data_IF_298624972696
#
_entry.id   IF_298624972696
#
_cell.length_a   1.000
_cell.length_b   1.000
_cell.length_c   1.000
_cell.angle_alpha   90.00
_cell.angle_beta   90.00
_cell.angle_gamma   90.00
#
_symmetry.space_group_name_H-M   'P 1'
#
loop_
_entity.id
_entity.type
_entity.pdbx_description
1 polymer ?
#
# COMPACT_ATOMS: atom_id res chain seq x y z
N UNK A 1 5.56 9.91 -10.63
CA UNK A 1 4.40 9.49 -11.20
C UNK A 1 3.02 10.09 -11.05
N UNK A 2 2.45 10.61 -11.56
CA UNK A 2 1.30 11.36 -10.99
C UNK A 2 0.87 9.96 -11.28
N UNK A 3 -0.23 9.96 -10.14
CA UNK A 3 -1.59 9.40 -10.36
C UNK A 3 -2.58 9.47 -10.91
N UNK A 4 -3.11 9.20 -11.85
CA UNK A 4 -3.87 9.99 -12.79
C UNK A 4 -4.91 10.58 -11.93
N UNK A 5 -5.59 11.62 -12.27
CA UNK A 5 -6.21 12.75 -10.86
C UNK A 5 -7.90 11.88 -11.23
N UNK A 6 -8.15 10.85 -11.56
CA UNK A 6 -9.35 10.37 -12.02
C UNK A 6 -9.89 9.66 -10.85
N UNK A 7 -9.26 8.78 -10.63
CA UNK A 7 -9.31 8.01 -9.39
C UNK A 7 -9.72 8.77 -7.82
N UNK A 8 -8.35 9.83 -7.67
CA UNK A 8 -9.25 10.62 -6.59
C UNK A 8 -10.48 11.76 -6.66
N UNK A 9 -10.83 11.86 -7.50
CA UNK A 9 -11.87 12.38 -8.11
C UNK A 9 -12.92 11.71 -7.42
N UNK A 10 -12.48 11.01 -7.96
CA UNK A 10 -14.28 9.00 -7.61
C UNK A 10 -14.24 9.33 -6.06
N UNK A 11 -12.91 9.09 -5.38
CA UNK A 11 -13.39 9.14 -3.83
C UNK A 11 -13.87 10.68 -3.06
N UNK A 12 -13.90 11.55 -3.72
CA UNK A 12 -14.50 12.91 -3.30
C UNK A 12 -16.03 12.86 -3.48
N UNK A 13 -16.18 12.07 -4.96
CA UNK A 13 -17.91 12.21 -5.37
C UNK A 13 -18.57 10.51 -4.68
N UNK A 14 -17.74 9.55 -4.20
CA UNK A 14 -18.08 8.99 -3.29
C UNK A 14 -18.56 9.38 -1.94
N UNK A 15 -17.56 10.03 -1.61
CA UNK A 15 -18.13 10.68 -0.01
C UNK A 15 -19.83 11.47 -0.51
N UNK A 16 -19.67 12.52 -1.26
CA UNK A 16 -20.63 13.49 -1.41
C UNK A 16 -22.34 12.90 -1.47
N UNK A 17 -22.19 12.06 -2.13
CA UNK A 17 -22.68 10.91 -2.72
C UNK A 17 -23.86 10.43 -1.10
N UNK A 18 -22.87 10.23 0.05
CA UNK A 18 -23.68 9.86 1.17
C UNK A 18 -24.55 11.16 1.33
N UNK A 19 -24.29 11.52 0.67
CA UNK A 19 -25.45 13.05 1.66
C UNK A 19 -26.50 12.85 0.60
N UNK A 20 -27.54 13.47 0.94
CA UNK A 20 -28.68 13.87 0.16
C UNK A 20 -28.79 15.01 -0.59
N UNK A 21 -27.80 16.04 -0.62
CA UNK A 21 -27.31 17.42 -1.41
C UNK A 21 -25.82 16.96 -1.56
N UNK A 22 -25.28 16.14 -2.41
CA UNK A 22 -23.94 16.34 -2.73
C UNK A 22 -23.44 17.19 -3.26
N UNK A 23 -23.82 18.34 -3.98
CA UNK A 23 -23.84 19.47 -4.60
C UNK A 23 -22.98 20.58 -3.31
N UNK A 24 -23.19 20.42 -2.50
CA UNK A 24 -23.26 21.61 -0.73
C UNK A 24 -21.76 20.47 -0.92
N UNK A 25 -21.70 19.58 -0.78
CA UNK A 25 -20.63 19.07 -0.21
C UNK A 25 -18.97 19.10 -1.15
N UNK A 26 -19.76 18.81 -2.65
CA UNK A 26 -18.60 19.04 -3.39
C UNK A 26 -18.43 20.43 -3.50
N UNK A 27 -19.02 21.54 -3.42
CA UNK A 27 -18.85 23.16 -3.32
C UNK A 27 -18.58 23.32 -2.09
N UNK A 28 -18.52 23.02 -0.62
CA UNK A 28 -17.11 22.95 0.82
C UNK A 28 -16.08 22.28 0.36
N UNK A 29 -16.01 21.16 -0.48
CA UNK A 29 -13.95 20.68 -1.36
C UNK A 29 -13.84 21.61 -1.87
N UNK A 30 -14.42 22.34 -2.76
CA UNK A 30 -13.61 23.60 -3.73
C UNK A 30 -13.37 24.58 -2.84
N UNK A 31 -14.48 25.18 -2.16
CA UNK A 31 -14.15 25.88 -0.95
C UNK A 31 -12.89 26.26 0.11
N UNK A 32 -12.70 24.55 0.50
CA UNK A 32 -11.69 24.50 1.55
C UNK A 32 -11.02 23.23 1.03
N UNK A 33 -10.34 23.70 0.30
CA UNK A 33 -9.63 22.81 -0.58
C UNK A 33 -7.88 21.71 0.45
N UNK A 34 -8.01 22.86 1.55
CA UNK A 34 -6.56 22.77 2.48
C UNK A 34 -6.75 21.27 3.31
N UNK A 35 -8.33 21.28 3.43
CA UNK A 35 -8.96 20.56 4.44
C UNK A 35 -10.32 21.05 5.04
N UNK A 36 -10.65 19.99 5.86
CA UNK A 36 -12.11 20.95 6.19
C UNK A 36 -13.13 19.21 6.80
N UNK A 37 -14.21 20.56 7.40
CA UNK A 37 -15.17 19.30 8.18
C UNK A 37 -16.63 19.74 7.75
N UNK A 38 -17.45 19.20 6.99
CA UNK A 38 -18.67 19.38 6.64
C UNK A 38 -20.12 18.32 7.53
N UNK A 39 -20.55 19.55 8.16
CA UNK A 39 -21.59 18.61 9.35
C UNK A 39 -22.81 18.96 9.08
N UNK A 40 -23.80 18.31 8.12
CA UNK A 40 -25.83 18.82 7.93
C UNK A 40 -26.40 18.48 9.00
N UNK A 41 -25.84 17.96 10.58
CA UNK A 41 -26.15 17.59 11.53
C UNK A 41 -26.90 16.03 11.42
N UNK A 42 -26.89 15.77 9.80
CA UNK A 42 -27.72 13.96 9.84
C UNK A 42 -26.04 13.18 9.58
N UNK A 43 -25.23 14.02 9.22
CA UNK A 43 -23.92 13.47 8.18
C UNK A 43 -22.77 14.22 8.90
N UNK A 44 -21.64 13.55 8.92
CA UNK A 44 -19.97 14.41 9.42
C UNK A 44 -19.22 14.17 8.10
N UNK A 45 -18.48 14.62 7.29
CA UNK A 45 -17.73 14.67 6.70
C UNK A 45 -16.12 15.19 7.07
N UNK A 46 -15.39 14.66 6.74
CA UNK A 46 -13.79 15.12 7.29
C UNK A 46 -12.47 14.51 6.11
N UNK A 47 -12.11 16.01 6.25
CA UNK A 47 -10.87 15.74 4.85
C UNK A 47 -9.25 16.24 5.49
N UNK A 48 -7.98 15.81 4.89
CA UNK A 48 -7.41 16.09 4.63
C UNK A 48 -7.33 17.20 3.73
N UNK A 49 -5.75 17.67 3.05
CA UNK A 49 -5.64 18.58 1.89
C UNK A 49 -5.75 17.98 0.45
N UNK A 50 -6.90 18.40 0.10
CA UNK A 50 -7.33 17.44 -0.97
C UNK A 50 -7.11 18.79 -2.38
N UNK A 51 -6.24 19.51 -2.32
CA UNK A 51 -6.03 20.74 -3.29
C UNK A 51 -5.95 20.25 -4.50
N UNK A 52 -4.48 19.07 -4.75
CA UNK A 52 -4.20 18.47 -5.80
C UNK A 52 -5.86 17.55 -6.72
N UNK A 53 -6.47 17.37 -5.76
CA UNK A 53 -7.92 16.22 -6.21
C UNK A 53 -9.13 17.31 -6.85
N UNK A 54 -9.12 18.64 -6.48
CA UNK A 54 -10.05 19.02 -6.75
C UNK A 54 -10.50 20.01 -7.80
N UNK A 55 -9.16 20.38 -7.91
CA UNK A 55 -8.55 21.11 -9.72
C UNK A 55 -9.45 20.72 -11.02
N UNK A 56 -10.93 21.00 -11.05
CA UNK A 56 -10.99 20.65 -12.21
C UNK A 56 -11.73 19.76 -12.48
N UNK A 57 -12.15 18.48 -11.62
CA UNK A 57 -12.45 17.07 -11.95
C UNK A 57 -13.68 16.68 -11.11
N UNK A 58 -14.14 17.16 -10.51
CA UNK A 58 -15.53 17.19 -9.59
C UNK A 58 -16.53 17.31 -10.34
N UNK A 59 -17.04 17.12 -11.63
CA UNK A 59 -17.90 16.97 -12.41
C UNK A 59 -18.85 15.70 -12.13
N UNK A 60 -20.26 15.32 -12.29
CA UNK A 60 -21.37 14.77 -11.06
C UNK A 60 -21.70 13.27 -12.26
N UNK A 61 -20.53 13.04 -13.07
CA UNK A 61 -21.12 11.69 -14.12
C UNK A 61 -20.85 10.53 -14.03
N UNK A 62 -20.73 9.98 -13.14
CA UNK A 62 -20.61 8.02 -12.98
C UNK A 62 -21.37 7.98 -11.60
N UNK A 63 -22.37 6.87 -12.14
CA UNK A 63 -22.75 6.29 -10.97
C UNK A 63 -21.94 5.65 -10.21
N UNK A 64 -21.78 6.05 -8.80
CA UNK A 64 -21.24 5.20 -7.44
C UNK A 64 -22.27 4.20 -6.92
N UNK A 65 -22.29 3.37 -6.47
CA UNK A 65 -22.94 2.78 -5.68
C UNK A 65 -22.80 2.85 -3.79
N UNK A 66 -23.78 3.52 -3.04
CA UNK A 66 -23.49 3.78 -1.57
C UNK A 66 -22.97 2.12 -1.10
N UNK A 67 -21.87 2.43 0.26
CA UNK A 67 -21.50 1.18 1.03
C UNK A 67 -22.34 0.60 2.31
N UNK A 68 -23.25 1.85 2.50
CA UNK A 68 -24.00 1.45 3.40
C UNK A 68 -24.73 2.98 3.47
N UNK A 69 -26.20 2.42 3.65
CA UNK A 69 -27.80 3.60 3.63
C UNK A 69 -27.50 4.91 5.11
N UNK A 70 -27.47 3.82 5.69
CA UNK A 70 -27.10 4.97 7.27
C UNK A 70 -25.59 4.96 7.53
N UNK A 71 -24.77 5.84 6.67
CA UNK A 71 -23.68 6.48 7.06
C UNK A 71 -23.98 7.86 8.06
N UNK A 72 -23.40 8.07 8.99
CA UNK A 72 -22.86 8.98 10.19
C UNK A 72 -21.83 9.39 9.73
N UNK A 73 -20.89 9.14 9.83
CA UNK A 73 -19.21 10.05 9.21
C UNK A 73 -19.12 9.21 8.63
N UNK A 74 -17.96 9.97 7.27
CA UNK A 74 -17.14 9.50 7.18
C UNK A 74 -15.64 10.48 6.62
N UNK A 75 -14.76 9.99 6.38
CA UNK A 75 -13.33 10.91 6.57
C UNK A 75 -12.82 10.36 4.99
N UNK A 76 -12.02 11.21 4.58
CA UNK A 76 -11.11 11.19 3.40
C UNK A 76 -10.04 10.99 3.70
N UNK A 77 -9.40 10.18 4.22
CA UNK A 77 -7.89 9.74 5.04
C UNK A 77 -6.49 10.04 4.26
N UNK A 78 -6.37 10.40 3.13
CA UNK A 78 -5.40 11.19 2.37
C UNK A 78 -5.23 12.38 2.89
N UNK A 79 -3.72 12.67 3.40
CA UNK A 79 -3.31 13.81 3.76
C UNK A 79 -4.20 14.18 5.54
N UNK A 80 -4.88 13.41 5.92
CA UNK A 80 -5.52 13.44 7.32
C UNK A 80 -4.44 13.16 8.46
N UNK A 81 -3.86 14.29 9.42
CA UNK A 81 -2.94 14.34 9.88
C UNK A 81 -2.66 13.08 10.84
N UNK A 82 -1.90 12.52 11.56
CA UNK A 82 -1.52 10.90 12.35
C UNK A 82 -2.34 11.61 13.40
N UNK A 83 -2.43 12.77 14.67
CA UNK A 83 -2.95 13.11 15.13
C UNK A 83 -4.39 12.86 15.11
N UNK A 84 -5.04 13.35 14.19
CA UNK A 84 -6.27 13.65 14.08
C UNK A 84 -6.62 12.19 13.48
N UNK A 85 -6.40 11.50 13.10
CA UNK A 85 -6.43 9.86 13.06
C UNK A 85 -6.30 9.21 14.20
N UNK A 86 -5.46 9.64 14.92
CA UNK A 86 -6.07 8.87 16.99
C UNK A 86 -6.83 9.30 17.20
N UNK A 87 -7.42 10.48 16.95
CA UNK A 87 -8.54 10.79 17.87
C UNK A 87 -9.70 10.21 17.05
N UNK A 88 -9.71 10.31 15.73
CA UNK A 88 -11.05 9.61 15.34
C UNK A 88 -10.85 7.85 15.64
N UNK A 89 -9.55 7.57 15.71
CA UNK A 89 -9.39 5.91 16.40
C UNK A 89 -10.24 6.24 17.66
N UNK A 90 -10.11 6.98 18.89
CA UNK A 90 -10.79 6.54 19.96
C UNK A 90 -12.07 7.34 19.90
N UNK A 91 -12.18 8.30 19.33
CA UNK A 91 -13.74 8.72 18.72
C UNK A 91 -14.66 7.53 18.45
N UNK A 92 -14.46 6.43 17.69
CA UNK A 92 -15.18 5.61 17.36
C UNK A 92 -14.73 4.34 17.37
N UNK A 93 -14.14 4.52 19.11
CA UNK A 93 -13.34 2.96 19.43
C UNK A 93 -12.90 1.64 18.49
N UNK A 94 -12.08 2.65 17.76
CA UNK A 94 -11.46 1.52 16.37
C UNK A 94 -10.19 1.28 17.65
N UNK A 95 -9.57 -0.49 16.98
CA UNK A 95 -8.59 -0.69 17.16
C UNK A 95 -7.60 0.56 17.00
N UNK A 96 -6.33 0.24 17.63
CA UNK A 96 -5.60 0.93 17.77
C UNK A 96 -4.43 0.87 16.19
N UNK A 97 -4.28 2.06 15.87
CA UNK A 97 -3.15 1.89 14.58
C UNK A 97 -4.40 1.19 12.73
N UNK A 98 -5.45 1.14 13.46
CA UNK A 98 -6.49 0.91 12.35
C UNK A 98 -5.85 1.52 11.30
N UNK A 99 -6.21 3.18 11.25
CA UNK A 99 -5.83 4.38 10.52
C UNK A 99 -4.93 4.95 10.42
N UNK A 100 -4.09 5.33 11.65
CA UNK A 100 -3.29 6.07 11.97
C UNK A 100 -1.76 5.76 11.48
N UNK A 101 -1.58 4.59 10.90
CA UNK A 101 -0.61 4.35 10.53
C UNK A 101 0.62 3.58 11.03
N UNK A 102 1.45 2.15 10.36
CA UNK A 102 2.11 1.14 11.45
C UNK A 102 2.22 0.11 10.79
N UNK A 103 2.98 -0.88 11.26
CA UNK A 103 2.96 -2.22 11.04
C UNK A 103 1.64 -3.03 10.76
N UNK A 104 0.50 -3.17 10.15
CA UNK A 104 -1.11 -3.62 9.97
C UNK A 104 -1.71 -2.45 10.35
N UNK A 105 -1.22 -1.02 9.68
CA UNK A 105 -2.46 -0.28 9.41
C UNK A 105 -3.71 -0.75 8.71
N UNK A 106 -4.68 -0.40 7.97
CA UNK A 106 -5.51 -0.80 6.98
C UNK A 106 -5.24 0.22 5.84
N UNK A 107 -5.19 -0.03 4.62
CA UNK A 107 -5.01 0.56 3.31
C UNK A 107 -6.00 1.15 2.90
N UNK A 108 -6.89 1.69 3.82
CA UNK A 108 -7.71 2.29 3.28
C UNK A 108 -7.80 3.93 2.76
N UNK A 109 -8.82 4.28 1.20
CA UNK A 109 -8.78 5.65 1.21
C UNK A 109 -9.64 6.73 1.91
N UNK A 110 -10.62 5.73 2.06
CA UNK A 110 -12.03 6.34 2.62
C UNK A 110 -12.10 5.69 4.06
N UNK A 111 -12.68 6.31 4.86
CA UNK A 111 -13.43 5.33 6.50
C UNK A 111 -14.92 5.76 6.34
N UNK A 112 -16.23 4.81 6.58
CA UNK A 112 -17.28 5.15 7.04
C UNK A 112 -17.65 4.84 8.02
N UNK A 113 -18.42 5.43 9.07
CA UNK A 113 -18.97 5.23 10.41
C UNK A 113 -19.79 4.82 9.79
N UNK A 114 -21.13 4.16 10.18
CA UNK A 114 -22.82 3.91 10.14
C UNK A 114 -23.18 4.88 11.27
N UNK A 115 -24.14 4.76 11.37
CA UNK A 115 -25.25 4.88 12.32
C UNK A 115 -25.36 4.24 13.62
N UNK A 116 -25.13 2.82 13.42
CA UNK A 116 -24.46 1.93 14.80
C UNK A 116 -23.15 2.04 15.05
N UNK A 117 -22.35 3.32 15.14
CA UNK A 117 -20.76 3.22 14.98
C UNK A 117 -20.02 2.10 14.36
N UNK A 118 -19.90 1.17 13.06
CA UNK A 118 -19.47 -0.07 12.39
C UNK A 118 -18.85 0.40 11.54
N UNK A 119 -17.43 0.55 11.56
CA UNK A 119 -16.58 1.20 10.42
C UNK A 119 -16.53 0.18 9.04
N UNK A 120 -16.62 0.76 8.00
CA UNK A 120 -16.34 0.65 6.63
C UNK A 120 -15.10 0.87 6.64
N UNK A 121 -14.30 0.35 5.52
CA UNK A 121 -13.06 0.63 4.76
C UNK A 121 -13.23 0.81 3.67
N UNK A 122 -12.26 1.63 3.43
CA UNK A 122 -13.09 1.92 1.80
C UNK A 122 -11.70 2.03 0.58
N UNK A 123 -11.25 1.32 -0.07
CA UNK A 123 -10.06 1.78 -1.36
C UNK A 123 -10.32 1.50 -2.62
N UNK A 124 -9.94 2.66 -3.30
CA UNK A 124 -10.19 2.85 -4.35
C UNK A 124 -9.03 2.05 -5.55
N UNK A 125 -9.46 1.93 -7.02
CA UNK A 125 -8.57 1.50 -7.76
C UNK A 125 -8.91 2.22 -8.95
N UNK A 126 -8.00 2.91 -10.03
CA UNK A 126 -8.04 2.92 -11.10
C UNK A 126 -8.87 1.30 -11.90
N UNK A 127 -9.49 1.17 -12.78
CA UNK A 127 -10.49 0.09 -13.60
C UNK A 127 -9.55 -0.36 -14.53
N UNK A 128 -8.56 1.07 -15.76
CA UNK A 128 -7.21 1.05 -16.11
C UNK A 128 -6.03 1.08 -15.53
N UNK A 129 -4.66 0.79 -15.84
CA UNK A 129 -3.57 1.53 -15.56
C UNK A 129 -2.90 0.80 -14.61
N UNK A 130 -1.49 1.08 -14.60
CA UNK A 130 -0.64 -0.57 -13.49
C UNK A 130 -0.52 0.28 -12.03
N UNK A 131 -1.36 -0.39 -11.04
CA UNK A 131 -1.44 -0.23 -9.67
C UNK A 131 0.11 -0.73 -9.17
N UNK A 132 0.58 -0.01 -8.14
CA UNK A 132 1.10 -0.62 -7.38
C UNK A 132 0.33 -0.90 -5.68
N UNK A 133 0.87 -1.95 -5.09
CA UNK A 133 0.24 -2.55 -4.95
C UNK A 133 0.76 -2.98 -3.18
N UNK A 134 2.14 -2.75 -3.28
CA UNK A 134 2.55 -2.48 -1.87
C UNK A 134 4.20 -2.48 -2.02
N UNK A 135 4.94 -2.20 -0.95
CA UNK A 135 6.30 -2.29 -0.71
C UNK A 135 6.34 -3.04 0.52
N UNK A 136 7.66 -4.16 0.74
CA UNK A 136 7.45 -4.56 1.52
C UNK A 136 9.29 -4.52 2.12
N UNK A 137 9.67 -3.61 3.00
CA UNK A 137 10.71 -2.79 3.73
C UNK A 137 11.53 -3.09 4.80
N UNK A 138 10.81 -4.53 5.89
CA UNK A 138 11.22 -4.53 6.75
C UNK A 138 10.81 -6.27 7.15
N UNK A 139 11.04 -6.66 7.61
CA UNK A 139 10.77 -8.30 8.05
C UNK A 139 9.20 -8.50 8.00
N UNK A 140 8.09 -8.97 7.09
CA UNK A 140 7.18 -9.64 6.52
C UNK A 140 6.86 -10.65 6.86
N UNK A 141 5.74 -11.44 7.81
CA UNK A 141 5.40 -12.29 7.19
C UNK A 141 3.78 -12.63 7.14
N UNK A 142 3.35 -13.77 6.08
CA UNK A 142 2.23 -14.26 5.73
C UNK A 142 1.98 -15.85 5.96
N UNK A 143 1.67 -16.19 7.30
CA UNK A 143 1.30 -17.61 7.88
C UNK A 143 3.19 -17.64 7.99
N UNK A 144 3.38 -19.03 6.91
CA UNK A 144 4.35 -19.49 6.56
C UNK A 144 5.47 -18.54 5.89
N UNK A 145 5.25 -17.76 5.02
CA UNK A 145 5.60 -17.21 3.81
C UNK A 145 6.53 -16.10 4.85
N UNK A 146 7.59 -15.58 4.48
CA UNK A 146 8.31 -14.43 5.00
C UNK A 146 9.25 -13.70 3.90
N UNK A 147 9.00 -12.40 3.87
CA UNK A 147 9.83 -11.47 3.05
C UNK A 147 10.71 -10.61 3.70
N UNK A 148 12.00 -10.68 3.88
CA UNK A 148 13.00 -9.77 4.33
C UNK A 148 13.71 -8.59 3.61
N UNK A 149 12.47 -7.71 4.13
CA UNK A 149 13.38 -6.27 3.52
C UNK A 149 14.26 -6.08 4.60
N UNK A 150 14.75 -4.46 3.88
CA UNK A 150 15.62 -3.44 4.84
C UNK A 150 17.34 -4.23 5.01
N UNK A 151 18.03 -3.66 6.08
CA UNK A 151 19.56 -3.74 6.04
C UNK A 151 20.14 -4.81 7.43
N UNK A 152 18.62 -5.81 7.30
CA UNK A 152 18.39 -7.03 8.77
C UNK A 152 19.68 -7.64 8.73
N UNK A 153 20.84 -7.64 7.66
CA UNK A 153 21.97 -8.46 7.87
C UNK A 153 23.00 -7.42 8.01
N UNK A 154 22.61 -6.34 8.34
CA UNK A 154 24.03 -5.48 8.51
C UNK A 154 24.06 -4.82 10.26
N UNK A 155 25.24 -5.18 10.83
CA UNK A 155 25.24 -4.55 11.97
C UNK A 155 26.32 -3.62 11.50
N UNK A 156 25.21 -2.21 11.75
CA UNK A 156 25.85 -0.94 11.52
C UNK A 156 27.06 -0.52 12.75
N UNK A 157 26.61 -1.05 13.96
CA UNK A 157 28.08 -0.73 14.89
C UNK A 157 29.12 -0.94 14.79
N UNK A 158 29.13 -2.44 14.34
CA UNK A 158 30.54 -3.67 13.66
C UNK A 158 31.27 -2.56 12.36
N UNK A 159 31.15 -1.47 11.70
CA UNK A 159 31.02 -0.99 10.93
C UNK A 159 32.87 -0.90 10.62
N UNK A 160 33.05 -0.02 11.73
CA UNK A 160 34.60 0.32 12.09
C UNK A 160 34.67 2.00 11.71
N UNK A 161 33.38 2.52 12.03
CA UNK A 161 33.26 4.22 11.56
C UNK A 161 33.87 5.16 12.91
N UNK A 162 34.53 5.83 12.14
CA UNK A 162 35.36 6.76 13.70
C UNK A 162 33.83 7.67 14.30
N UNK A 163 34.26 7.38 15.39
CA UNK A 163 33.31 8.09 16.56
C UNK A 163 33.37 9.47 16.10
N UNK A 164 34.02 10.42 15.02
CA UNK A 164 33.73 11.44 14.44
C UNK A 164 34.28 11.62 12.93
N UNK A 165 33.39 12.47 11.92
CA UNK A 165 33.62 12.29 10.87
C UNK A 165 32.96 13.16 10.37
N UNK A 166 32.84 14.09 8.82
CA UNK A 166 32.51 15.13 8.50
C UNK A 166 31.71 14.54 7.54
N UNK A 167 31.14 15.54 6.64
CA UNK A 167 30.44 15.62 5.09
C UNK A 167 31.57 15.01 3.90
N UNK A 168 32.88 16.04 4.25
CA UNK A 168 34.19 15.94 3.26
C UNK A 168 34.70 14.30 3.28
N UNK A 169 34.04 13.45 4.30
CA UNK A 169 34.67 12.10 4.46
C UNK A 169 33.53 11.10 3.47
N UNK A 170 32.17 11.65 3.42
CA UNK A 170 31.38 11.13 2.52
C UNK A 170 31.26 11.39 1.24
N UNK A 171 29.89 10.81 0.67
CA UNK A 171 29.42 11.36 -1.10
C UNK A 171 28.62 12.58 -0.78
N UNK A 172 28.08 12.77 0.07
CA UNK A 172 27.02 13.72 0.74
C UNK A 172 27.87 15.46 0.55
N UNK A 173 26.79 16.08 -0.20
CA UNK A 173 26.80 17.86 0.61
C UNK A 173 27.05 18.03 2.01
N UNK A 174 27.38 19.13 2.51
CA UNK A 174 27.35 19.73 3.82
C UNK A 174 25.95 19.80 4.49
N UNK A 175 24.92 19.88 3.24
CA UNK A 175 23.25 20.30 3.75
C UNK A 175 22.67 18.44 3.57
N UNK A 176 23.39 18.11 3.16
CA UNK A 176 22.69 16.36 2.75
C UNK A 176 22.86 15.61 3.73
N UNK A 177 24.27 16.11 4.45
CA UNK A 177 24.80 15.48 5.77
C UNK A 177 23.90 16.01 6.77
N UNK A 178 24.07 17.54 6.63
CA UNK A 178 23.40 18.19 8.06
C UNK A 178 21.68 17.00 8.10
N UNK A 179 21.05 16.97 7.15
CA UNK A 179 19.67 16.31 7.22
C UNK A 179 19.48 14.81 7.47
N UNK A 180 20.90 14.03 6.83
CA UNK A 180 20.64 12.59 7.16
C UNK A 180 21.09 12.67 8.77
N UNK A 181 20.05 11.09 9.02
CA UNK A 181 20.30 10.70 10.42
C UNK A 181 21.31 9.99 10.88
N UNK A 182 22.03 9.80 12.14
CA UNK A 182 23.31 9.15 12.73
C UNK A 182 23.39 7.73 11.37
N UNK A 183 22.58 7.11 11.29
CA UNK A 183 22.04 5.63 10.69
C UNK A 183 23.34 6.69 9.23
N UNK A 184 22.20 6.79 8.80
CA UNK A 184 22.56 7.12 7.44
C UNK A 184 23.62 8.01 7.17
N UNK A 185 24.70 9.10 7.96
CA UNK A 185 25.59 9.38 7.75
C UNK A 185 26.97 8.07 7.96
N UNK A 186 26.73 6.91 9.20
CA UNK A 186 27.45 6.26 8.72
C UNK A 186 27.76 4.92 7.79
N UNK A 187 26.27 5.04 7.15
CA UNK A 187 26.55 4.36 6.00
C UNK A 187 27.19 5.44 4.70
N UNK A 188 26.97 6.54 4.67
CA UNK A 188 27.69 7.31 3.81
C UNK A 188 29.06 7.60 3.98
N UNK A 189 29.26 7.26 4.99
CA UNK A 189 31.08 7.48 4.96
C UNK A 189 31.55 5.77 4.66
N UNK A 190 30.55 4.70 5.40
CA UNK A 190 31.33 3.38 4.86
C UNK A 190 30.98 3.09 3.22
N UNK A 191 29.87 3.85 2.76
CA UNK A 191 29.77 3.68 1.18
C UNK A 191 31.15 4.35 0.71
N UNK A 192 31.40 5.54 1.09
CA UNK A 192 32.25 6.37 0.60
C UNK A 192 33.90 5.54 0.33
N UNK A 193 34.05 5.37 2.09
CA UNK A 193 35.45 4.75 2.18
C UNK A 193 35.99 3.40 2.14
N UNK A 194 35.02 2.51 1.94
CA UNK A 194 35.28 0.61 1.58
C UNK A 194 34.09 0.41 0.82
N UNK A 195 33.99 1.27 -0.60
CA UNK A 195 33.25 0.80 -2.15
C UNK A 195 33.37 -0.69 -2.12
N UNK A 196 34.09 -1.03 -2.53
CA UNK A 196 34.54 -2.37 -2.49
C UNK A 196 33.73 -3.68 -1.37
N UNK A 197 34.17 -3.24 -0.14
CA UNK A 197 32.99 -3.94 0.54
C UNK A 197 31.45 -3.99 0.97
N UNK A 198 30.94 -2.70 0.79
CA UNK A 198 29.94 -2.57 0.17
C UNK A 198 29.30 -2.62 -0.54
N UNK A 199 29.85 -3.06 -2.18
CA UNK A 199 29.51 -3.42 -2.91
C UNK A 199 29.44 -5.30 -3.32
N UNK A 200 30.48 -5.54 -2.37
CA UNK A 200 30.28 -6.78 -2.02
C UNK A 200 28.97 -7.48 -0.83
N UNK A 201 28.75 -6.91 -0.26
CA UNK A 201 27.77 -6.64 0.78
C UNK A 201 26.24 -6.47 -0.26
N UNK A 202 25.84 -5.57 -0.99
CA UNK A 202 24.94 -4.91 -1.69
C UNK A 202 25.40 -6.83 -2.77
N UNK A 203 25.82 -7.09 -2.86
CA UNK A 203 26.01 -8.36 -4.18
C UNK A 203 24.72 -9.40 -3.23
N UNK A 204 25.99 -9.73 -2.36
CA UNK A 204 25.65 -10.78 -1.50
C UNK A 204 23.94 -11.06 -0.86
N UNK A 205 24.07 -9.49 -0.65
CA UNK A 205 22.20 -9.24 0.01
C UNK A 205 21.34 -9.36 -0.86
N UNK A 206 21.26 -9.38 -2.29
CA UNK A 206 20.27 -9.07 -3.31
C UNK A 206 20.17 -10.99 -3.68
N UNK A 207 21.11 -11.24 -4.10
CA UNK A 207 21.04 -12.77 -4.19
C UNK A 207 20.70 -13.21 -3.14
N UNK A 208 20.60 -13.74 -2.04
CA UNK A 208 20.25 -13.86 -0.68
C UNK A 208 18.63 -13.39 -0.42
N UNK A 209 18.05 -12.52 -1.13
CA UNK A 209 16.81 -11.74 -1.36
C UNK A 209 16.36 -12.65 -2.34
N UNK A 210 16.84 -12.70 -3.32
CA UNK A 210 16.46 -13.27 -4.68
C UNK A 210 15.87 -14.85 -3.88
N UNK A 211 16.49 -15.35 -3.44
CA UNK A 211 16.80 -17.09 -2.60
C UNK A 211 15.15 -17.14 -1.56
N UNK A 212 15.14 -15.88 -0.69
CA UNK A 212 14.06 -15.49 0.11
C UNK A 212 12.51 -15.60 -1.15
N UNK A 213 12.49 -14.23 -1.91
CA UNK A 213 11.66 -14.51 -2.63
C UNK A 213 10.75 -15.67 -3.34
N UNK A 214 11.82 -16.65 -3.91
CA UNK A 214 11.78 -17.80 -4.34
C UNK A 214 11.06 -18.56 -3.39
N UNK A 215 11.59 -18.83 -2.00
CA UNK A 215 10.67 -19.73 -0.83
C UNK A 215 8.90 -19.13 -0.61
N UNK A 216 9.58 -17.75 -0.70
CA UNK A 216 8.19 -17.16 -0.27
C UNK A 216 7.15 -17.94 -1.17
N UNK A 217 7.80 -17.42 -2.62
CA UNK A 217 6.50 -17.96 -3.77
C UNK A 217 6.42 -19.15 -4.16
N UNK A 218 7.00 -20.48 -3.53
CA UNK A 218 7.11 -21.84 -3.44
C UNK A 218 6.41 -21.92 -1.72
N UNK A 219 6.33 -21.45 -0.96
CA UNK A 219 4.99 -21.06 0.14
C UNK A 219 3.67 -20.48 -0.43
N UNK A 220 3.41 -19.70 -1.30
CA UNK A 220 2.49 -19.40 -1.31
C UNK A 220 1.71 -20.35 -2.67
N UNK A 221 2.61 -21.44 -3.37
CA UNK A 221 1.85 -22.29 -4.00
C UNK A 221 1.25 -23.14 -3.78
N UNK A 222 2.19 -24.10 -2.28
CA UNK A 222 1.62 -24.55 -1.40
C UNK A 222 0.96 -24.63 0.38
N UNK A 223 0.80 -23.78 0.79
CA UNK A 223 -0.10 -22.88 1.52
C UNK A 223 -0.95 -21.87 1.17
N UNK A 224 -1.98 -22.75 1.39
CA UNK A 224 -3.09 -21.45 1.25
C UNK A 224 -3.58 -20.44 1.88
N UNK A 225 -3.52 -21.09 3.25
CA UNK A 225 -3.72 -20.15 4.55
C UNK A 225 -2.87 -18.78 4.17
N UNK A 226 -1.23 -19.10 4.10
CA UNK A 226 -0.36 -17.87 3.56
C UNK A 226 -0.33 -17.15 2.62
N UNK A 227 -0.86 -17.88 1.37
CA UNK A 227 -1.83 -17.44 0.24
C UNK A 227 -2.53 -16.16 0.43
N UNK A 228 -4.03 -16.28 0.81
CA UNK A 228 -4.97 -15.97 1.51
C UNK A 228 -4.65 -14.50 1.93
N UNK A 229 -3.70 -15.00 3.55
CA UNK A 229 -2.85 -13.16 3.95
C UNK A 229 -2.16 -12.76 3.12
N UNK A 230 -1.33 -13.30 2.21
CA UNK A 230 -0.75 -12.34 1.73
C UNK A 230 -1.61 -11.32 1.04
N UNK A 231 -2.89 -12.00 -0.22
CA UNK A 231 -3.72 -11.20 -0.72
C UNK A 231 -4.61 -10.53 -0.01
N UNK A 232 -4.93 -10.88 0.85
CA UNK A 232 -5.73 -10.03 1.87
C UNK A 232 -4.63 -8.69 2.78
N UNK A 233 -3.64 -8.95 3.19
CA UNK A 233 -2.28 -8.07 3.49
C UNK A 233 -2.09 -6.74 2.35
N UNK A 234 -1.90 -7.77 1.22
CA UNK A 234 -1.46 -6.67 -0.21
C UNK A 234 -2.72 -5.85 -0.18
N UNK A 235 -3.74 -6.43 -0.33
CA UNK A 235 -5.40 -5.03 -1.19
C UNK A 235 -5.16 -4.78 -0.08
N UNK A 236 -5.75 -5.21 1.24
CA UNK A 236 -6.32 -4.36 2.60
C UNK A 236 -5.53 -3.66 3.71
N UNK A 237 -4.18 -4.20 3.71
CA UNK A 237 -3.48 -4.33 4.82
C UNK A 237 -3.94 -5.15 6.12
N UNK A 238 -4.12 -4.35 7.42
CA UNK A 238 -4.13 -5.46 8.23
C UNK A 238 -6.20 -5.93 8.63
N UNK A 239 -6.34 -7.12 7.91
CA UNK A 239 -7.73 -7.36 7.54
C UNK A 239 -8.21 -7.85 9.07
N UNK A 240 -7.21 -7.70 10.06
CA UNK A 240 -8.16 -8.61 11.42
C UNK A 240 -8.75 -7.68 11.82
N UNK A 241 -8.32 -5.91 11.70
CA UNK A 241 -8.86 -4.72 12.03
C UNK A 241 -9.91 -4.22 11.11
N UNK A 242 -10.17 -5.06 9.88
CA UNK A 242 -11.00 -4.37 8.83
C UNK A 242 -11.80 -5.55 8.23
N UNK A 243 -12.90 -6.31 8.48
CA UNK A 243 -13.62 -7.39 8.09
C UNK A 243 -14.18 -6.68 7.12
N UNK A 244 -14.89 -5.43 7.71
CA UNK A 244 -15.86 -4.81 6.41
C UNK A 244 -15.13 -4.07 5.29
N UNK A 245 -13.95 -4.46 4.46
CA UNK A 245 -13.51 -3.67 3.24
C UNK A 245 -13.83 -4.12 2.49
N UNK A 246 -13.79 -2.84 1.86
CA UNK A 246 -14.67 -2.63 0.21
C UNK A 246 -13.37 -2.12 -0.69
N UNK A 247 -13.30 -2.51 -1.85
CA UNK A 247 -12.60 -2.10 -3.07
C UNK A 247 -13.37 -1.42 -4.21
N UNK A 248 -13.03 -0.32 -4.43
CA UNK A 248 -14.03 -0.08 -5.56
C UNK A 248 -13.28 0.57 -7.16
N UNK A 249 -13.67 -0.10 -7.76
CA UNK A 249 -13.01 0.22 -9.38
C UNK A 249 -14.27 0.13 -10.34
N UNK A 250 -13.69 1.54 -10.63
CA UNK A 250 -15.00 2.19 -11.57
C UNK A 250 -16.13 2.50 -10.44
N UNK A 251 -17.11 1.89 -11.14
CA UNK A 251 -18.65 1.84 -10.93
C UNK A 251 -19.19 0.58 -9.61
N UNK A 252 -17.93 -0.44 -9.58
CA UNK A 252 -18.13 -1.52 -9.18
C UNK A 252 -18.03 -1.55 -7.71
N UNK A 253 -18.51 -2.04 -6.22
CA UNK A 253 -18.44 -1.97 -5.11
C UNK A 253 -17.91 -3.69 -5.06
N UNK A 254 -16.98 -3.80 -4.26
CA UNK A 254 -16.77 -5.15 -3.83
C UNK A 254 -16.16 -5.61 -2.51
N UNK A 255 -16.56 -6.16 -1.91
CA UNK A 255 -16.76 -6.61 -0.36
C UNK A 255 -15.75 -7.53 -0.21
N UNK A 256 -14.53 -7.41 0.26
CA UNK A 256 -13.16 -8.55 0.15
C UNK A 256 -12.97 -9.55 0.92
N UNK A 257 -13.91 -9.28 1.93
CA UNK A 257 -14.37 -10.79 3.14
C UNK A 257 -14.66 -11.71 2.43
N UNK A 258 -16.00 -12.10 1.74
CA UNK A 258 -16.33 -12.81 0.71
C UNK A 258 -15.75 -13.65 -0.27
N UNK A 259 -14.68 -13.04 -1.39
CA UNK A 259 -13.19 -13.14 -1.86
C UNK A 259 -12.38 -13.94 -1.46
N UNK A 260 -12.04 -13.59 -0.40
CA UNK A 260 -11.06 -13.81 0.79
C UNK A 260 -11.58 -15.52 0.90
N UNK A 261 -12.97 -15.88 1.96
CA UNK A 261 -13.32 -16.74 2.27
C UNK A 261 -13.32 -17.85 0.49
N UNK A 262 -13.89 -17.40 -0.45
CA UNK A 262 -14.15 -17.73 -1.61
C UNK A 262 -12.87 -18.66 -2.33
N UNK A 263 -11.64 -18.27 -2.25
CA UNK A 263 -9.98 -18.27 -2.31
C UNK A 263 -9.74 -19.20 -1.59
N UNK A 264 -10.09 -19.23 -0.08
CA UNK A 264 -9.99 -20.18 0.65
C UNK A 264 -10.39 -21.27 1.05
N UNK A 265 -11.79 -21.94 0.07
CA UNK A 265 -12.22 -22.68 -0.16
C UNK A 265 -12.69 -23.73 -1.69
N UNK A 266 -12.91 -23.09 -2.92
CA UNK A 266 -12.26 -23.08 -3.76
C UNK A 266 -11.03 -23.76 -4.35
N UNK A 267 -11.29 -24.57 -5.15
CA UNK A 267 -9.93 -25.20 -6.05
C UNK A 267 -9.26 -24.45 -7.08
N UNK A 268 -8.60 -23.35 -6.51
CA UNK A 268 -7.68 -22.57 -7.14
C UNK A 268 -6.35 -23.49 -6.88
N UNK A 269 -5.70 -22.88 -8.46
CA UNK A 269 -3.81 -23.79 -8.80
C UNK A 269 -3.61 -21.93 -7.88
N UNK A 270 -2.78 -21.79 -7.09
CA UNK A 270 -1.55 -20.84 -7.44
C UNK A 270 -0.34 -21.66 -8.17
N UNK A 271 0.16 -20.58 -8.78
CA UNK A 271 1.52 -20.90 -9.88
C UNK A 271 2.91 -19.58 -9.76
N UNK A 272 3.78 -19.66 -9.54
CA UNK A 272 4.62 -18.90 -9.79
C UNK A 272 5.68 -19.07 -11.51
N UNK A 273 5.68 -17.75 -11.59
CA UNK A 273 6.74 -17.44 -12.64
C UNK A 273 7.84 -16.55 -12.15
N UNK A 274 9.59 -17.41 -12.55
CA UNK A 274 10.33 -16.29 -12.42
C UNK A 274 10.70 -15.44 -14.05
N UNK A 275 10.48 -14.03 -13.71
CA UNK A 275 10.94 -13.38 -14.44
C UNK A 275 11.82 -12.10 -14.15
N UNK A 276 12.84 -12.55 -14.43
CA UNK A 276 14.31 -11.41 -14.25
C UNK A 276 14.90 -10.90 -15.75
N UNK A 277 15.09 -10.20 -15.18
CA UNK A 277 16.08 -9.33 -16.47
C UNK A 277 17.36 -8.89 -15.69
N UNK A 278 18.63 -8.85 -16.67
CA UNK A 278 19.85 -9.04 -16.26
C UNK A 278 20.18 -8.36 -14.48
N UNK A 279 19.42 -7.33 -14.24
CA UNK A 279 20.23 -6.94 -13.41
C UNK A 279 18.82 -6.91 -12.11
N UNK A 280 17.62 -7.73 -11.98
CA UNK A 280 16.59 -7.61 -11.28
C UNK A 280 15.62 -8.72 -11.40
N UNK A 281 15.68 -10.01 -10.22
CA UNK A 281 14.84 -10.62 -9.71
C UNK A 281 13.16 -10.31 -9.60
N UNK A 282 12.46 -10.98 -10.42
CA UNK A 282 10.89 -10.54 -9.97
C UNK A 282 10.52 -12.27 -10.04
N UNK A 283 9.57 -12.41 -9.22
CA UNK A 283 8.20 -13.39 -9.24
C UNK A 283 7.28 -12.82 -9.22
N UNK A 284 6.60 -13.40 -10.78
CA UNK A 284 5.03 -13.42 -10.77
C UNK A 284 4.30 -14.53 -10.20
N UNK A 285 3.54 -13.80 -9.18
CA UNK A 285 2.26 -14.84 -8.63
C UNK A 285 1.30 -14.56 -9.21
N UNK A 286 0.77 -15.87 -9.60
CA UNK A 286 -0.61 -16.05 -10.13
C UNK A 286 -1.96 -17.19 -9.75
N UNK A 287 -3.12 -17.16 -9.82
CA UNK A 287 -4.07 -17.51 -9.40
C UNK A 287 -4.90 -17.74 -10.65
N UNK A 288 -5.45 -19.40 -10.47
CA UNK A 288 -6.81 -19.68 -11.75
C UNK A 288 -7.19 -20.92 -11.07
N UNK A 289 -7.95 -21.45 -12.28
CA UNK A 289 -8.90 -22.88 -12.15
C UNK A 289 -7.89 -23.34 -13.70
N UNK A 290 -9.25 -24.27 -14.47
CA UNK A 290 -9.12 -25.22 -15.54
C UNK A 290 -8.89 -23.78 -16.41
N UNK A 291 -9.98 -23.02 -16.42
CA UNK A 291 -10.42 -21.85 -17.90
C UNK A 291 -9.67 -20.60 -17.04
N UNK A 292 -9.49 -20.13 -15.99
CA UNK A 292 -8.82 -18.79 -16.33
C UNK A 292 -7.70 -19.08 -15.79
N UNK A 293 -6.57 -17.77 -15.77
CA UNK A 293 -5.52 -17.17 -14.49
C UNK A 293 -5.15 -16.00 -14.71
N UNK A 294 -5.39 -15.54 -13.52
CA UNK A 294 -5.15 -13.87 -13.21
C UNK A 294 -3.59 -13.97 -12.21
N UNK A 295 -2.78 -12.87 -13.02
CA UNK A 295 -1.49 -12.38 -12.83
C UNK A 295 -1.43 -11.40 -11.53
N UNK A 296 -1.86 -12.12 -9.92
CA UNK A 296 -2.36 -11.16 -8.78
C UNK A 296 -1.24 -9.93 -8.57
N UNK A 297 0.18 -10.62 -8.86
CA UNK A 297 1.37 -9.30 -8.41
C UNK A 297 2.37 -9.76 -9.40
N UNK A 298 3.47 -8.43 -9.50
CA UNK A 298 4.79 -9.58 -9.51
C UNK A 298 5.68 -8.60 -8.71
N UNK A 299 6.14 -8.72 -7.82
CA UNK A 299 7.10 -8.85 -6.72
C UNK A 299 8.46 -8.69 -7.23
N UNK A 300 9.10 -7.36 -7.66
CA UNK A 300 10.28 -7.53 -7.67
C UNK A 300 11.39 -7.03 -6.62
N UNK A 301 12.38 -7.58 -6.16
CA UNK A 301 13.57 -7.19 -5.41
C UNK A 301 14.24 -5.90 -5.66
N UNK A 302 14.32 -4.81 -5.18
CA UNK A 302 15.76 -3.63 -5.13
C UNK A 302 16.79 -3.34 -3.98
N UNK A 303 18.17 -3.14 -4.06
CA UNK A 303 18.26 -2.39 -3.04
C UNK A 303 18.30 -1.18 -3.42
N UNK A 304 17.53 -0.41 -2.36
CA UNK A 304 17.30 1.30 -2.39
C UNK A 304 19.15 1.80 -1.62
N UNK A 305 18.93 3.03 -2.31
CA UNK A 305 20.28 3.54 -1.58
C UNK A 305 21.99 3.01 -1.06
N UNK A 306 21.98 2.19 -2.83
CA UNK A 306 23.51 1.74 -2.89
C UNK A 306 23.95 2.67 -3.01
N UNK A 307 23.92 3.74 -4.07
CA UNK A 307 25.41 4.80 -4.19
C UNK A 307 25.34 5.71 -3.29
N UNK A 308 26.54 5.88 -3.23
CA UNK A 308 27.23 6.63 -2.40
C UNK A 308 27.12 8.23 -1.74
N UNK A 309 26.45 8.82 -2.95
CA UNK A 309 25.91 9.86 -3.05
C UNK A 309 24.59 10.29 -2.76
N UNK A 310 24.07 8.91 -2.23
CA UNK A 310 22.32 9.11 -1.75
C UNK A 310 22.30 9.11 -0.29
N UNK A 311 21.70 9.87 0.05
CA UNK A 311 21.56 10.75 1.58
C UNK A 311 20.98 9.32 2.67
N UNK A 312 19.93 8.20 1.99
CA UNK A 312 19.17 7.72 2.50
C UNK A 312 19.10 6.07 2.07
N UNK A 313 19.70 5.23 3.18
CA UNK A 313 20.30 3.99 2.14
C UNK A 313 18.98 3.16 3.19
N UNK A 314 17.90 1.98 2.55
CA UNK A 314 17.13 1.80 2.91
C UNK A 314 17.44 0.23 2.94
N UNK A 315 18.17 -0.28 1.96
CA UNK A 315 18.18 -1.65 1.98
C UNK A 315 17.19 -2.94 0.90
N UNK A 316 17.30 -3.62 1.45
CA UNK A 316 16.08 -4.35 0.51
C UNK A 316 14.70 -4.06 0.37
N UNK A 317 14.27 -4.14 -0.65
CA UNK A 317 12.68 -3.51 -0.84
C UNK A 317 12.23 -4.52 -1.90
N UNK A 318 11.00 -5.08 -1.31
CA UNK A 318 10.24 -5.40 -2.39
C UNK A 318 9.25 -5.36 -2.68
N UNK A 319 9.11 -4.94 -4.00
CA UNK A 319 7.41 -3.94 -4.98
C UNK A 319 6.86 -5.04 -4.97
N UNK A 320 5.62 -4.71 -4.39
CA UNK A 320 4.66 -5.58 -4.98
C UNK A 320 4.06 -4.72 -6.36
N UNK A 321 3.53 -5.31 -7.42
CA UNK A 321 3.21 -4.22 -8.49
C UNK A 321 2.29 -5.48 -9.45
N UNK A 322 0.92 -4.33 -9.96
CA UNK A 322 0.45 -5.36 -10.83
C UNK A 322 1.50 -5.66 -12.27
N UNK A 323 1.35 -7.34 -12.60
CA UNK A 323 1.82 -7.20 -13.71
C UNK A 323 0.17 -7.69 -14.69
N UNK A 324 -0.17 -6.81 -15.92
CA UNK A 324 -1.21 -7.37 -16.23
C UNK A 324 -0.60 -8.79 -17.39
N UNK A 325 -1.23 -9.83 -17.52
CA UNK A 325 -1.52 -10.38 -18.67
C UNK A 325 -2.23 -10.55 -19.44
N UNK A 326 -2.72 -9.92 -20.68
CA UNK A 326 -3.71 -10.02 -21.69
C UNK A 326 -4.72 -9.19 -20.98
N UNK A 327 -4.98 -8.10 -19.89
CA UNK A 327 -5.85 -8.07 -19.24
C UNK A 327 -6.39 -8.74 -18.01
N UNK A 328 -5.68 -9.94 -17.87
CA UNK A 328 -6.24 -11.04 -16.69
C UNK A 328 -5.33 -10.43 -15.23
N UNK A 329 -5.44 -9.88 -15.11
CA UNK A 329 -4.84 -9.21 -13.20
C UNK A 329 -6.03 -9.19 -11.90
N UNK A 330 -5.51 -8.75 -10.97
CA UNK A 330 -5.86 -9.19 -9.41
C UNK A 330 -7.23 -8.01 -9.47
N UNK A 331 -7.74 -7.09 -10.33
CA UNK A 331 -8.86 -6.02 -10.63
C UNK A 331 -9.82 -7.12 -11.63
N UNK A 332 -9.43 -7.58 -12.35
CA UNK A 332 -10.39 -9.03 -13.18
C UNK A 332 -10.94 -10.01 -12.32
N UNK A 333 -9.96 -10.67 -11.23
CA UNK A 333 -10.01 -11.41 -10.65
C UNK A 333 -10.99 -11.10 -9.36
N UNK A 334 -10.86 -10.19 -8.62
CA UNK A 334 -11.79 -9.48 -7.85
C UNK A 334 -12.86 -8.93 -8.55
N UNK A 335 -13.56 -8.72 -9.92
CA UNK A 335 -14.52 -8.48 -10.34
C UNK A 335 -15.37 -9.36 -10.89
N UNK A 336 -14.61 -10.62 -11.17
CA UNK A 336 -15.21 -12.16 -11.61
C UNK A 336 -15.79 -13.06 -10.69
N UNK A 337 -15.11 -12.79 -9.34
CA UNK A 337 -15.61 -13.21 -8.30
C UNK A 337 -16.68 -12.85 -7.53
N UNK A 338 -16.94 -11.38 -7.38
CA UNK A 338 -17.51 -10.69 -6.72
C UNK A 338 -19.48 -11.24 -6.88
N UNK A 339 -19.63 -12.10 -7.81
CA UNK A 339 -20.95 -12.70 -8.10
C UNK A 339 -21.04 -13.85 -7.93
N UNK A 340 -19.58 -14.80 -7.41
CA UNK A 340 -19.46 -15.91 -7.13
C UNK A 340 -19.47 -15.97 -5.72
N UNK A 341 -18.98 -15.06 -5.06
CA UNK A 341 -18.79 -14.83 -3.15
C UNK A 341 -20.20 -14.39 -2.78
#
# INVERSE_FOLDING_TARGET
MERSSSARASELLFLARHSDQPGLVIGEFERFPAGGVYDDGRMRFEWGNIKTLVEGKLHSSAQTTRITERAKSLYHLDRLGIKRRLEVEKLHSLPSGAISGGLGSVKADVLVIDQDGKPYYVSFKEKEGFAKLGQVSAKTQYGLGTLQGGLSDLDIESLGVPGKFDYSQTALTANEFSKATKRDRILAFYKKQHAAEWDHFVRRRNEKAASELREFAEIMCKDRGSFVEFVGTTLAGSLRNSRDFYVVIGDQVICLSPILSHLSSFRWRVTTCDSSTQNKHAVLLSIGDNDNTYTLTRIEQSFEGKEADVIQTKGIIYHCQQHPRDGANYKKLLLDLRNQA
#
